data_IF_979395941862
#
_entry.id   IF_979395941862
#
_cell.length_a   1.000
_cell.length_b   1.000
_cell.length_c   1.000
_cell.angle_alpha   90.00
_cell.angle_beta   90.00
_cell.angle_gamma   90.00
#
_symmetry.space_group_name_H-M   'P 1'
#
loop_
_entity.id
_entity.type
_entity.pdbx_description
1 polymer ?
#
# COMPACT_ATOMS: atom_id res chain seq x y z
N UNK A 1 -8.18 36.27 -4.94
CA UNK A 1 -7.11 35.18 -5.54
C UNK A 1 -8.32 35.05 -6.36
N UNK A 2 -8.76 35.12 -7.96
CA UNK A 2 -9.49 34.60 -8.95
C UNK A 2 -9.14 34.03 -9.87
N UNK A 3 -8.37 33.17 -10.43
CA UNK A 3 -7.25 32.64 -11.34
C UNK A 3 -7.86 30.82 -10.77
N UNK A 4 -8.66 30.51 -11.92
CA UNK A 4 -8.71 29.08 -11.57
C UNK A 4 -7.70 28.24 -10.98
N UNK A 5 -8.28 27.27 -9.86
CA UNK A 5 -7.31 26.44 -9.65
C UNK A 5 -6.66 24.97 -10.09
N UNK A 6 -5.51 24.81 -9.92
CA UNK A 6 -4.92 23.61 -10.65
C UNK A 6 -5.96 22.57 -10.38
N UNK A 7 -5.86 21.49 -11.32
CA UNK A 7 -6.60 20.17 -11.23
C UNK A 7 -5.81 19.18 -9.98
N UNK A 8 -4.57 19.49 -9.48
CA UNK A 8 -4.42 18.70 -8.05
C UNK A 8 -5.07 19.71 -7.08
N UNK A 9 -5.83 20.59 -7.16
CA UNK A 9 -6.80 21.39 -6.19
C UNK A 9 -5.63 22.88 -5.50
N UNK A 10 -4.57 23.08 -6.28
CA UNK A 10 -3.32 23.88 -5.25
C UNK A 10 -3.67 25.57 -6.35
N UNK A 11 -3.83 26.33 -5.69
CA UNK A 11 -3.43 27.72 -6.32
C UNK A 11 -2.81 27.90 -7.43
N UNK A 12 -3.39 28.26 -8.34
CA UNK A 12 -2.81 28.94 -9.55
C UNK A 12 -1.62 29.34 -9.32
N UNK A 13 -0.05 28.57 -9.56
CA UNK A 13 1.05 29.90 -9.50
C UNK A 13 1.80 30.40 -10.37
N UNK A 14 1.75 31.48 -11.21
CA UNK A 14 2.80 32.08 -11.68
C UNK A 14 4.17 31.69 -12.01
N UNK A 15 4.94 31.67 -10.98
CA UNK A 15 6.20 31.34 -10.47
C UNK A 15 6.52 30.87 -9.52
N UNK A 16 7.68 30.18 -9.09
CA UNK A 16 7.76 29.13 -8.06
C UNK A 16 9.23 29.91 -7.74
N UNK A 17 10.08 29.80 -6.55
CA UNK A 17 11.65 29.58 -5.74
C UNK A 17 11.61 28.46 -5.00
N UNK A 18 12.54 27.72 -5.52
CA UNK A 18 12.64 26.47 -4.63
C UNK A 18 13.84 27.00 -3.59
N UNK A 19 13.56 26.87 -2.38
CA UNK A 19 14.73 27.05 -1.26
C UNK A 19 15.51 26.20 -0.52
N UNK A 20 16.13 26.11 -0.91
CA UNK A 20 17.52 25.21 -0.32
C UNK A 20 18.13 24.54 -2.29
N UNK A 21 19.24 24.13 -1.72
CA UNK A 21 19.77 23.39 -3.04
C UNK A 21 19.32 22.10 -3.02
N UNK A 22 18.66 22.40 -3.94
CA UNK A 22 18.21 20.93 -4.75
C UNK A 22 19.57 19.83 -4.76
N UNK A 23 19.84 18.85 -3.39
CA UNK A 23 20.88 18.27 -3.41
C UNK A 23 20.82 17.04 -4.46
N UNK A 24 21.21 17.28 -5.77
CA UNK A 24 21.32 16.48 -7.00
C UNK A 24 22.69 16.28 -6.56
N UNK A 25 23.36 16.36 -5.41
CA UNK A 25 24.56 15.91 -4.92
C UNK A 25 24.34 14.35 -4.16
N UNK A 26 25.07 13.02 -4.64
CA UNK A 26 24.98 12.32 -3.44
C UNK A 26 24.90 12.59 -1.90
N UNK A 27 23.79 12.11 -1.13
CA UNK A 27 23.38 12.21 0.10
C UNK A 27 25.28 12.19 0.41
N UNK A 28 25.53 12.97 1.74
CA UNK A 28 26.19 13.18 2.66
C UNK A 28 26.76 11.42 3.40
N UNK A 29 27.80 10.96 3.96
CA UNK A 29 28.34 9.63 4.38
C UNK A 29 27.35 9.65 6.12
N UNK A 30 27.04 10.43 6.05
CA UNK A 30 26.59 11.16 7.62
C UNK A 30 24.70 10.47 7.77
N UNK A 31 24.19 10.93 6.45
CA UNK A 31 23.22 10.90 6.22
C UNK A 31 23.05 9.40 5.72
N UNK A 32 23.64 9.12 4.70
CA UNK A 32 23.45 7.90 4.47
C UNK A 32 24.05 6.57 5.94
N UNK A 33 24.53 7.04 7.01
CA UNK A 33 24.56 6.34 8.21
C UNK A 33 23.75 6.68 9.11
N UNK A 34 22.86 7.59 9.08
CA UNK A 34 21.71 8.15 9.70
C UNK A 34 20.15 6.99 8.99
N UNK A 35 20.41 7.11 7.46
CA UNK A 35 19.69 6.12 7.10
C UNK A 35 19.81 4.36 7.34
N UNK A 36 20.56 4.37 6.81
CA UNK A 36 21.04 2.98 6.95
C UNK A 36 20.84 2.55 8.94
N UNK A 37 21.04 3.05 9.74
CA UNK A 37 20.51 2.82 11.22
C UNK A 37 19.47 2.55 11.15
N UNK A 38 18.85 3.74 10.87
CA UNK A 38 17.11 3.48 10.53
C UNK A 38 15.95 2.31 10.14
N UNK A 39 17.41 2.20 8.54
CA UNK A 39 16.45 1.15 7.78
C UNK A 39 16.67 -0.37 8.57
N UNK A 40 17.94 -0.58 9.06
CA UNK A 40 18.11 -1.53 9.59
C UNK A 40 17.35 -1.89 11.08
N UNK A 41 17.17 -0.80 12.07
CA UNK A 41 16.76 -0.61 13.16
C UNK A 41 14.60 -1.09 12.70
N UNK A 42 14.59 -0.56 11.71
CA UNK A 42 12.67 -0.73 11.50
C UNK A 42 12.53 -2.24 11.03
N UNK A 43 14.18 -2.82 10.24
CA UNK A 43 13.46 -3.95 9.88
C UNK A 43 14.39 -5.15 10.91
N UNK A 44 14.94 -5.30 12.07
CA UNK A 44 15.08 -5.44 13.03
C UNK A 44 13.67 -6.14 13.89
N UNK A 45 13.34 -4.51 14.28
CA UNK A 45 11.95 -4.36 14.86
C UNK A 45 10.72 -5.54 14.30
N UNK A 46 10.36 -5.29 12.82
CA UNK A 46 9.57 -6.24 12.33
C UNK A 46 10.24 -7.47 12.57
N UNK A 47 11.57 -7.72 12.29
CA UNK A 47 11.56 -9.26 11.84
C UNK A 47 11.35 -10.46 13.45
N UNK A 48 11.55 -9.13 14.74
CA UNK A 48 11.34 -9.20 16.18
C UNK A 48 9.83 -9.52 16.57
N UNK A 49 8.51 -8.84 15.92
CA UNK A 49 7.25 -9.04 16.22
C UNK A 49 6.97 -10.40 15.47
N UNK A 50 7.61 -10.20 13.89
CA UNK A 50 7.03 -11.20 13.13
C UNK A 50 7.45 -12.49 13.94
N UNK A 51 8.90 -13.10 14.26
CA UNK A 51 9.59 -14.12 15.27
C UNK A 51 7.83 -14.18 16.23
N UNK A 52 7.68 -13.55 16.90
CA UNK A 52 6.92 -13.45 18.26
C UNK A 52 5.11 -14.10 17.97
N UNK A 53 4.98 -13.44 16.49
CA UNK A 53 3.47 -13.83 15.92
C UNK A 53 3.59 -15.49 15.66
N UNK A 54 4.49 -15.82 14.85
CA UNK A 54 5.27 -17.29 14.37
C UNK A 54 4.92 -18.09 15.56
N UNK A 55 5.85 -17.60 16.30
CA UNK A 55 6.41 -18.93 17.54
C UNK A 55 5.16 -18.84 18.54
N UNK A 56 4.20 -17.86 19.17
CA UNK A 56 3.49 -17.73 19.50
C UNK A 56 1.67 -17.80 19.41
N UNK A 57 1.14 -17.52 18.22
CA UNK A 57 0.21 -17.57 17.61
C UNK A 57 -0.31 -19.38 17.72
N UNK A 58 1.20 -19.55 16.89
CA UNK A 58 1.26 -21.34 16.28
C UNK A 58 0.04 -22.73 17.86
N UNK A 59 -0.05 -21.49 18.58
CA UNK A 59 -0.57 -22.37 19.94
C UNK A 59 -2.06 -22.27 20.16
N UNK A 60 -2.92 -21.81 19.20
CA UNK A 60 -4.17 -21.63 18.89
C UNK A 60 -4.40 -22.66 17.58
N UNK A 61 -5.15 -23.59 18.01
CA UNK A 61 -5.59 -24.65 16.86
C UNK A 61 -6.23 -22.99 15.55
N UNK A 62 -5.44 -23.44 14.08
CA UNK A 62 -6.50 -22.73 13.32
C UNK A 62 -7.88 -23.54 12.86
N UNK A 63 -8.44 -22.89 13.53
CA UNK A 63 -10.11 -23.34 13.69
C UNK A 63 -10.26 -23.70 12.03
N UNK A 64 -11.07 -24.84 12.16
CA UNK A 64 -11.01 -25.80 10.81
C UNK A 64 -12.44 -25.24 10.30
N UNK A 65 -12.71 -24.41 9.53
CA UNK A 65 -13.76 -24.37 8.73
C UNK A 65 -13.30 -24.50 7.00
N UNK A 66 -13.30 -25.98 6.92
CA UNK A 66 -13.03 -26.83 5.91
C UNK A 66 -14.82 -26.97 5.93
N UNK A 67 -15.24 -26.66 4.77
CA UNK A 67 -16.60 -26.84 4.02
C UNK A 67 -18.53 -26.38 3.89
N UNK A 68 -18.46 -25.76 3.10
CA UNK A 68 -19.36 -25.54 2.57
C UNK A 68 -19.41 -25.78 0.77
N UNK A 69 -20.05 -26.95 0.66
CA UNK A 69 -20.25 -27.83 -0.62
C UNK A 69 -20.86 -26.72 -1.66
N UNK A 70 -20.25 -26.58 -2.95
CA UNK A 70 -20.82 -26.50 -4.20
C UNK A 70 -21.99 -27.05 -3.92
N UNK A 71 -23.22 -26.48 -4.17
CA UNK A 71 -24.53 -26.41 -5.23
C UNK A 71 -25.60 -25.46 -5.53
N UNK A 72 -25.42 -24.47 -6.41
CA UNK A 72 -26.54 -23.87 -6.90
C UNK A 72 -26.45 -23.71 -8.58
N UNK A 73 -26.01 -24.49 -9.19
CA UNK A 73 -25.97 -24.82 -10.72
C UNK A 73 -27.15 -25.69 -11.22
N UNK A 74 -28.24 -25.26 -10.87
CA UNK A 74 -29.32 -25.89 -11.89
C UNK A 74 -30.21 -24.01 -11.88
N UNK A 75 -30.91 -24.26 -13.23
CA UNK A 75 -31.62 -23.36 -14.09
C UNK A 75 -31.60 -22.64 -15.37
N UNK A 76 -30.96 -23.63 -16.52
CA UNK A 76 -31.38 -23.03 -17.86
C UNK A 76 -33.32 -22.76 -17.83
N UNK A 77 -33.16 -21.57 -19.06
CA UNK A 77 -33.99 -21.24 -19.46
C UNK A 77 -34.20 -19.98 -21.09
N UNK A 78 -33.79 -21.07 -22.12
CA UNK A 78 -33.96 -20.17 -23.22
C UNK A 78 -34.99 -19.47 -23.48
N UNK A 79 -34.27 -18.03 -23.87
CA UNK A 79 -35.37 -17.18 -24.56
C UNK A 79 -34.71 -16.56 -25.52
N UNK A 80 -34.52 -16.79 -26.79
CA UNK A 80 -34.86 -16.57 -28.04
C UNK A 80 -35.51 -15.42 -27.98
N UNK A 81 -35.53 -14.16 -28.02
CA UNK A 81 -36.52 -13.15 -29.12
C UNK A 81 -35.19 -12.38 -30.18
N UNK A 82 -35.24 -12.40 -31.20
CA UNK A 82 -34.89 -11.61 -31.98
C UNK A 82 -35.85 -10.24 -32.12
N UNK A 83 -35.78 -8.97 -32.50
CA UNK A 83 -36.85 -8.66 -33.26
C UNK A 83 -36.83 -6.58 -32.76
N UNK A 84 -35.94 -7.04 -34.38
CA UNK A 84 -36.58 -5.45 -35.23
C UNK A 84 -36.18 -3.97 -34.53
#
# INVERSE_FOLDING_TARGET
>A
MLKKKQSNGYYHCESSIVIGAKNGGEPDDAELLRLSKRLVENAVLKAVQQYLEETQSRGKPADGSSGKARAADRGGADGDQSGR
#
